data_IF_340316271428
#
_entry.id   IF_340316271428
#
_cell.length_a   1.000
_cell.length_b   1.000
_cell.length_c   1.000
_cell.angle_alpha   90.00
_cell.angle_beta   90.00
_cell.angle_gamma   90.00
#
_symmetry.space_group_name_H-M   'P 1'
#
loop_
_entity.id
_entity.type
_entity.pdbx_description
1 polymer ?
#
# COMPACT_ATOMS: atom_id res chain seq x y z
N UNK A 1 -15.25 -2.86 -8.93
CA UNK A 1 -15.01 -3.78 -10.13
C UNK A 1 -14.16 -4.65 -9.59
N UNK A 2 -14.46 -6.32 -10.60
CA UNK A 2 -13.42 -6.99 -10.49
C UNK A 2 -13.61 -7.60 -11.91
N UNK A 3 -12.20 -7.71 -12.56
CA UNK A 3 -12.06 -8.72 -13.62
C UNK A 3 -11.34 -9.75 -13.31
N UNK A 4 -11.66 -10.88 -13.71
CA UNK A 4 -10.38 -12.27 -13.79
C UNK A 4 -10.31 -12.84 -14.85
N UNK A 5 -8.70 -13.20 -14.95
CA UNK A 5 -8.67 -13.97 -16.44
C UNK A 5 -8.18 -14.92 -15.77
N UNK A 6 -8.43 -16.15 -16.32
CA UNK A 6 -7.82 -17.93 -16.20
C UNK A 6 -7.78 -18.45 -16.79
N UNK A 7 -6.86 -18.75 -17.66
CA UNK A 7 -5.86 -19.75 -18.70
C UNK A 7 -5.59 -20.68 -18.02
N UNK A 8 -6.08 -22.29 -18.51
CA UNK A 8 -5.84 -23.70 -17.74
C UNK A 8 -5.17 -23.68 -19.39
N UNK A 9 -4.18 -24.10 -19.90
CA UNK A 9 -3.55 -25.05 -20.24
C UNK A 9 -4.25 -23.94 -22.03
N UNK A 10 -2.69 -22.82 -22.12
CA UNK A 10 -2.36 -22.37 -23.32
C UNK A 10 -2.37 -23.59 -24.19
N UNK A 11 -2.33 -23.95 -24.83
CA UNK A 11 -2.39 -25.18 -25.73
C UNK A 11 -0.89 -25.48 -26.28
N UNK A 12 -0.69 -26.64 -25.71
CA UNK A 12 0.81 -27.39 -25.70
C UNK A 12 2.18 -26.49 -25.36
N UNK A 13 1.62 -25.09 -24.79
CA UNK A 13 2.55 -24.64 -24.15
C UNK A 13 2.95 -25.19 -22.14
N UNK A 14 1.83 -25.90 -21.84
CA UNK A 14 1.82 -26.05 -20.04
C UNK A 14 2.04 -25.13 -19.46
N UNK A 15 1.76 -24.22 -19.59
CA UNK A 15 1.41 -22.67 -19.06
C UNK A 15 -0.60 -22.48 -18.49
N UNK A 16 0.00 -22.43 -17.26
CA UNK A 16 -1.45 -21.81 -16.44
C UNK A 16 -1.44 -20.60 -15.94
N UNK A 17 -2.64 -19.61 -15.74
CA UNK A 17 -2.19 -18.33 -15.89
C UNK A 17 -3.80 -18.20 -14.82
N UNK A 18 -3.67 -17.64 -13.73
CA UNK A 18 -4.78 -16.58 -12.99
C UNK A 18 -4.11 -15.15 -12.87
N UNK A 19 -5.00 -14.17 -13.54
CA UNK A 19 -4.96 -12.84 -13.48
C UNK A 19 -6.16 -12.40 -12.56
N UNK A 20 -6.05 -11.51 -11.42
CA UNK A 20 -6.97 -10.95 -11.19
C UNK A 20 -6.80 -9.44 -10.93
N UNK A 21 -7.95 -8.73 -11.53
CA UNK A 21 -7.95 -7.22 -11.61
C UNK A 21 -8.85 -6.54 -10.62
N UNK A 22 -8.73 -5.68 -9.34
CA UNK A 22 -9.83 -5.17 -8.73
C UNK A 22 -9.81 -3.69 -8.35
N UNK A 23 -10.70 -2.71 -8.73
CA UNK A 23 -10.75 -1.53 -8.92
C UNK A 23 -11.58 -1.27 -7.91
N UNK A 24 -11.67 -0.48 -7.03
CA UNK A 24 -12.35 -0.24 -6.07
C UNK A 24 -12.38 1.60 -5.70
N UNK A 25 -13.58 2.12 -5.45
CA UNK A 25 -13.74 3.01 -5.02
C UNK A 25 -14.44 3.33 -3.48
N UNK A 26 -14.33 3.12 -2.74
CA UNK A 26 -15.02 3.18 -1.58
C UNK A 26 -14.40 5.19 -0.83
N UNK A 27 -16.13 5.69 -0.49
CA UNK A 27 -16.21 6.71 -0.07
C UNK A 27 -17.33 6.49 1.61
N UNK A 28 -16.57 7.56 2.32
CA UNK A 28 -17.04 7.36 3.54
C UNK A 28 -17.14 8.74 4.18
N UNK A 29 -18.36 9.22 5.78
CA UNK A 29 -18.13 9.95 6.20
C UNK A 29 -17.20 9.81 7.45
N UNK A 30 -16.24 8.60 7.91
CA UNK A 30 -16.05 8.13 8.74
C UNK A 30 -14.90 7.29 8.27
N UNK A 31 -13.51 6.78 8.22
CA UNK A 31 -13.41 5.15 7.64
C UNK A 31 -12.98 4.67 9.39
N UNK A 32 -12.04 4.99 10.54
CA UNK A 32 -12.48 4.47 11.79
C UNK A 32 -12.99 5.60 12.85
N UNK A 33 -13.54 5.24 13.71
CA UNK A 33 -13.61 5.50 15.10
C UNK A 33 -12.75 5.43 16.38
N UNK A 34 -11.37 3.92 15.99
CA UNK A 34 -10.58 4.23 17.32
C UNK A 34 -9.62 3.83 16.49
N UNK A 35 -9.53 4.46 15.51
CA UNK A 35 -7.34 4.21 14.56
C UNK A 35 -7.26 2.75 14.54
N UNK A 36 -8.49 1.83 14.11
CA UNK A 36 -8.13 0.57 13.79
C UNK A 36 -8.40 0.41 12.53
N UNK A 37 -7.97 1.50 11.24
CA UNK A 37 -7.54 1.81 9.79
C UNK A 37 -5.79 1.52 10.16
N UNK A 38 -5.16 0.80 8.98
CA UNK A 38 -3.97 1.11 8.67
C UNK A 38 -3.34 2.30 7.92
N UNK A 39 -4.29 3.11 7.35
CA UNK A 39 -3.85 4.34 6.79
C UNK A 39 -4.45 5.72 7.40
N UNK A 40 -5.60 5.79 8.11
CA UNK A 40 -5.60 6.87 9.06
C UNK A 40 -4.67 6.86 10.25
N UNK A 41 -3.14 7.64 9.86
CA UNK A 41 -2.51 8.39 10.90
C UNK A 41 -2.68 8.87 11.98
N UNK A 42 -3.06 8.26 13.03
CA UNK A 42 -3.26 8.88 14.83
C UNK A 42 -3.55 10.29 14.60
N UNK A 43 -5.32 10.80 14.42
CA UNK A 43 -5.74 12.21 14.19
C UNK A 43 -6.89 12.32 13.41
N UNK A 44 -7.74 10.97 12.44
CA UNK A 44 -8.79 11.57 12.31
C UNK A 44 -10.08 10.24 13.03
N UNK A 45 -10.24 10.90 13.95
CA UNK A 45 -11.51 10.43 14.59
C UNK A 45 -12.75 10.94 14.25
N UNK A 46 -13.63 10.05 13.88
CA UNK A 46 -15.00 10.37 13.94
C UNK A 46 -15.60 11.29 12.60
N UNK A 47 -16.22 12.20 13.05
CA UNK A 47 -16.71 12.97 12.02
C UNK A 47 -15.90 14.02 12.81
N UNK A 48 -15.70 15.02 11.57
CA UNK A 48 -15.39 16.65 11.97
C UNK A 48 -16.48 17.29 12.11
N UNK A 49 -17.92 17.48 11.98
CA UNK A 49 -18.91 18.07 12.82
C UNK A 49 -19.68 17.01 12.76
N UNK A 50 -20.46 16.51 14.18
CA UNK A 50 -21.30 15.57 14.08
C UNK A 50 -22.75 16.20 13.77
N UNK A 51 -23.08 17.71 13.74
CA UNK A 51 -24.16 17.94 13.26
C UNK A 51 -24.46 17.76 11.54
N UNK A 52 -23.30 18.07 10.96
CA UNK A 52 -23.18 17.72 9.68
C UNK A 52 -21.99 16.52 9.53
N UNK A 53 -22.19 15.35 9.15
CA UNK A 53 -21.38 14.04 9.12
C UNK A 53 -20.86 14.58 7.76
N UNK A 54 -22.13 14.39 6.65
CA UNK A 54 -21.96 14.64 5.37
C UNK A 54 -20.26 16.08 4.84
N UNK A 55 -20.25 16.86 5.67
CA UNK A 55 -19.13 17.51 5.11
C UNK A 55 -18.00 16.90 5.63
N UNK A 56 -18.20 15.20 6.16
CA UNK A 56 -16.38 14.50 6.00
C UNK A 56 -16.48 14.03 4.93
N UNK A 57 -17.40 13.74 4.04
CA UNK A 57 -17.58 12.71 3.20
C UNK A 57 -16.83 12.55 2.25
N UNK A 58 -15.82 11.53 2.19
CA UNK A 58 -14.75 11.62 1.05
C UNK A 58 -13.98 10.51 0.97
N UNK A 59 -12.79 10.02 0.29
CA UNK A 59 -12.38 8.65 -0.02
C UNK A 59 -12.34 7.82 1.03
N UNK A 60 -12.28 6.98 1.51
CA UNK A 60 -12.06 5.81 2.36
C UNK A 60 -10.62 5.65 2.79
N UNK A 61 -10.23 5.25 3.81
CA UNK A 61 -8.64 5.19 3.85
C UNK A 61 -8.32 3.64 3.84
N UNK A 62 -9.42 3.37 3.87
CA UNK A 62 -9.22 1.76 3.34
C UNK A 62 -9.18 1.95 2.00
N UNK A 63 -9.74 3.07 1.00
CA UNK A 63 -9.41 3.09 -0.54
C UNK A 63 -8.06 2.43 -1.31
N UNK A 64 -8.26 1.36 -1.37
CA UNK A 64 -7.29 0.65 -2.26
C UNK A 64 -7.40 0.67 -3.78
N UNK A 65 -7.17 1.88 -4.52
CA UNK A 65 -7.98 1.98 -5.98
C UNK A 65 -7.80 0.95 -6.63
N UNK A 66 -6.73 0.38 -7.05
CA UNK A 66 -6.26 -0.37 -7.77
C UNK A 66 -5.71 -1.75 -6.93
N UNK A 67 -6.07 -3.01 -7.71
CA UNK A 67 -5.14 -4.43 -6.68
C UNK A 67 -5.06 -5.57 -8.38
N UNK A 68 -4.12 -5.23 -8.17
CA UNK A 68 -3.62 -6.42 -9.12
C UNK A 68 -2.66 -7.98 -8.79
N UNK A 69 -3.31 -9.37 -8.98
CA UNK A 69 -2.78 -10.52 -8.70
C UNK A 69 -2.47 -11.29 -9.30
N UNK A 70 -1.51 -11.41 -10.10
CA UNK A 70 -0.89 -12.64 -11.00
C UNK A 70 -1.08 -13.38 -10.24
N UNK A 71 -1.17 -14.89 -10.60
CA UNK A 71 -0.40 -16.54 -10.23
C UNK A 71 -0.23 -17.11 -11.76
N UNK A 72 0.83 -17.78 -11.90
CA UNK A 72 0.92 -18.62 -12.80
C UNK A 72 2.21 -19.55 -12.72
N UNK A 73 1.87 -21.15 -13.46
CA UNK A 73 2.05 -22.17 -13.09
C UNK A 73 2.69 -22.87 -14.53
N UNK A 74 4.60 -22.63 -15.02
CA UNK A 74 4.48 -22.96 -15.98
C UNK A 74 5.33 -24.70 -16.07
N UNK A 75 4.83 -25.53 -16.85
CA UNK A 75 5.67 -26.88 -16.83
C UNK A 75 5.92 -26.70 -18.31
N UNK A 76 7.43 -26.41 -18.01
CA UNK A 76 8.07 -26.68 -19.77
C UNK A 76 8.15 -27.55 -20.98
N UNK A 77 7.36 -27.34 -21.31
CA UNK A 77 7.00 -28.74 -22.41
C UNK A 77 7.95 -29.02 -23.49
N UNK A 78 8.52 -28.32 -23.71
CA UNK A 78 9.55 -28.39 -25.44
C UNK A 78 10.90 -29.21 -24.38
N UNK A 79 11.10 -29.66 -23.65
CA UNK A 79 12.23 -31.09 -22.98
C UNK A 79 11.94 -32.06 -23.17
N UNK A 80 11.08 -32.73 -23.38
CA UNK A 80 10.13 -33.72 -23.65
C UNK A 80 10.89 -34.66 -25.07
N UNK A 81 11.90 -33.74 -25.81
CA UNK A 81 12.78 -34.56 -26.71
C UNK A 81 13.84 -34.81 -27.25
N UNK A 82 14.61 -35.08 -25.73
CA UNK A 82 16.10 -35.21 -25.74
C UNK A 82 15.91 -36.35 -25.59
N UNK A 83 17.17 -37.05 -25.61
CA UNK A 83 17.83 -38.65 -24.84
C UNK A 83 18.66 -38.53 -24.38
N UNK A 84 18.70 -39.45 -23.40
CA UNK A 84 20.31 -39.85 -22.52
C UNK A 84 20.12 -38.77 -21.39
N UNK A 85 21.38 -38.24 -20.77
CA UNK A 85 21.65 -37.52 -19.66
C UNK A 85 20.92 -35.68 -20.10
N UNK A 86 21.17 -35.79 -21.43
CA UNK A 86 20.52 -34.46 -22.10
C UNK A 86 19.13 -34.64 -21.24
N UNK A 87 18.31 -35.18 -21.66
CA UNK A 87 16.81 -35.59 -21.92
C UNK A 87 16.47 -35.28 -19.62
N UNK A 88 17.52 -36.04 -19.18
CA UNK A 88 17.47 -36.12 -17.49
C UNK A 88 17.32 -34.90 -17.33
N UNK A 89 18.31 -33.94 -17.63
CA UNK A 89 18.83 -32.72 -17.01
C UNK A 89 17.73 -31.53 -17.56
N UNK A 90 17.57 -31.84 -19.07
CA UNK A 90 16.28 -30.72 -19.40
C UNK A 90 14.82 -31.19 -18.93
N UNK A 91 14.20 -32.32 -18.76
CA UNK A 91 12.99 -32.93 -18.82
C UNK A 91 12.38 -32.50 -17.18
N UNK A 92 11.14 -32.39 -17.50
CA UNK A 92 10.73 -32.20 -15.61
C UNK A 92 10.58 -30.70 -14.74
N UNK A 93 11.40 -29.59 -15.28
CA UNK A 93 11.29 -27.91 -15.50
C UNK A 93 9.80 -27.53 -14.81
N UNK A 94 9.24 -26.91 -13.54
CA UNK A 94 8.19 -26.29 -13.51
C UNK A 94 8.64 -24.90 -12.53
N UNK A 95 7.96 -23.78 -13.54
CA UNK A 95 8.47 -22.30 -12.83
C UNK A 95 6.74 -21.62 -12.40
N UNK A 96 6.74 -21.94 -11.21
CA UNK A 96 5.44 -21.24 -10.48
C UNK A 96 6.19 -19.80 -9.80
N UNK A 97 4.93 -18.73 -9.97
CA UNK A 97 5.27 -17.57 -9.24
C UNK A 97 3.41 -16.73 -9.20
N UNK A 98 4.08 -16.02 -7.87
CA UNK A 98 2.91 -14.62 -7.54
C UNK A 98 3.59 -13.65 -7.66
N UNK A 99 2.98 -12.75 -8.13
CA UNK A 99 2.89 -11.18 -8.69
C UNK A 99 1.91 -10.85 -8.13
N UNK A 100 2.05 -9.39 -7.04
CA UNK A 100 0.89 -8.91 -6.59
C UNK A 100 1.28 -7.27 -6.67
N UNK A 101 0.41 -6.79 -7.33
CA UNK A 101 0.94 -5.19 -7.02
C UNK A 101 -0.87 -4.23 -6.16
N UNK A 102 -0.21 -2.84 -5.70
CA UNK A 102 -1.23 -2.16 -5.42
C UNK A 102 -1.35 -0.80 -5.36
N UNK A 103 -1.92 -0.22 -5.58
CA UNK A 103 -1.94 1.19 -4.92
C UNK A 103 -2.07 1.60 -3.46
N UNK A 104 -1.36 2.54 -2.91
CA UNK A 104 -1.46 3.09 -1.55
C UNK A 104 -2.66 3.56 -1.19
N UNK A 105 -2.93 3.50 0.10
CA UNK A 105 -4.51 3.49 0.54
C UNK A 105 -3.94 4.85 0.76
N UNK A 106 -5.46 5.54 1.00
CA UNK A 106 -5.71 7.16 1.27
C UNK A 106 -5.50 7.50 2.48
N UNK A 107 -4.77 8.90 2.28
CA UNK A 107 -4.93 9.37 4.12
C UNK A 107 -4.75 11.14 3.90
N UNK A 108 -5.24 11.11 5.44
CA UNK A 108 -4.99 12.85 5.53
C UNK A 108 -3.73 13.51 6.07
N UNK A 109 -3.60 14.99 5.91
CA UNK A 109 -2.46 15.41 6.59
C UNK A 109 -3.37 16.45 7.62
N UNK A 110 -2.62 16.30 8.96
CA UNK A 110 -3.55 17.47 9.42
C UNK A 110 -2.36 18.63 10.60
N UNK A 111 -2.98 19.29 11.04
CA UNK A 111 -2.08 19.84 12.06
C UNK A 111 -2.17 20.30 13.08
N UNK A 112 -1.20 20.21 14.27
CA UNK A 112 -0.82 20.34 15.79
C UNK A 112 -0.28 21.43 16.55
N UNK A 113 -0.77 22.75 15.69
CA UNK A 113 0.52 23.85 16.84
C UNK A 113 -0.84 23.93 17.95
N UNK A 114 0.00 23.86 19.37
CA UNK A 114 -0.12 24.24 20.54
C UNK A 114 -1.56 25.45 20.54
N UNK A 115 -1.42 26.31 19.64
CA UNK A 115 -2.34 27.46 19.33
C UNK A 115 -3.64 27.46 19.00
N UNK A 116 -3.90 26.50 18.13
CA UNK A 116 -4.90 26.35 17.23
C UNK A 116 -5.66 24.85 17.56
N UNK A 117 -5.04 23.90 18.05
CA UNK A 117 -5.41 22.78 18.29
C UNK A 117 -4.49 21.97 19.59
N UNK A 118 -4.43 22.49 20.50
CA UNK A 118 -4.60 21.56 21.80
C UNK A 118 -5.08 20.67 22.19
N UNK A 119 -6.38 20.51 21.45
CA UNK A 119 -7.40 19.17 21.97
C UNK A 119 -7.22 17.91 20.89
N UNK A 120 -5.71 18.01 19.93
CA UNK A 120 -5.18 16.63 19.20
C UNK A 120 -4.93 15.86 20.09
N UNK A 121 -4.08 16.47 20.73
CA UNK A 121 -3.30 15.52 21.59
C UNK A 121 -3.32 15.35 23.45
N UNK A 122 -4.54 15.77 24.09
CA UNK A 122 -5.02 16.04 24.90
C UNK A 122 -6.54 14.78 24.98
N UNK A 123 -7.40 15.06 24.05
CA UNK A 123 -8.46 13.45 23.83
C UNK A 123 -8.62 12.66 22.99
N UNK A 124 -9.02 11.31 23.21
CA UNK A 124 -9.26 10.16 22.68
C UNK A 124 -10.71 10.79 21.76
N UNK A 125 -10.96 11.45 21.63
CA UNK A 125 -12.26 12.09 20.92
C UNK A 125 -12.66 13.28 19.80
N UNK A 126 -11.07 13.90 19.72
CA UNK A 126 -11.07 15.15 18.87
C UNK A 126 -10.89 14.73 17.25
N UNK A 127 -11.29 15.38 16.55
CA UNK A 127 -11.09 15.80 15.38
C UNK A 127 -9.83 16.78 15.12
N UNK A 128 -9.21 16.01 14.43
CA UNK A 128 -7.63 17.10 14.09
C UNK A 128 -7.96 17.88 12.53
N UNK A 129 -8.07 18.43 12.67
CA UNK A 129 -8.67 19.48 11.31
C UNK A 129 -7.65 19.44 10.01
N UNK A 130 -7.83 19.27 8.94
CA UNK A 130 -7.14 19.66 7.68
C UNK A 130 -6.77 21.34 8.01
N UNK A 131 -5.74 21.80 7.64
CA UNK A 131 -5.48 23.39 7.49
C UNK A 131 -4.59 23.24 6.13
N UNK A 132 -4.44 22.09 5.19
CA UNK A 132 -4.82 22.71 3.96
C UNK A 132 -5.93 23.56 2.94
N UNK A 133 -5.99 24.55 2.41
CA UNK A 133 -7.04 25.66 2.03
C UNK A 133 -6.73 25.46 0.60
N UNK A 134 -7.98 25.43 -0.49
CA UNK A 134 -8.08 25.42 -1.77
C UNK A 134 -7.68 24.13 -2.65
N UNK A 135 -7.14 24.37 -3.46
CA UNK A 135 -7.25 23.47 -4.27
C UNK A 135 -6.17 22.65 -4.03
N UNK A 136 -5.73 21.47 -4.60
CA UNK A 136 -4.81 20.35 -4.09
C UNK A 136 -2.98 21.26 -4.65
N UNK A 137 -2.15 21.33 -3.47
CA UNK A 137 -1.11 21.43 -3.76
C UNK A 137 -0.32 21.13 -5.04
N UNK A 138 0.43 21.54 -5.89
CA UNK A 138 1.54 21.29 -7.00
C UNK A 138 2.03 20.34 -6.33
N UNK A 139 2.64 19.53 -7.60
CA UNK A 139 3.51 18.58 -7.38
C UNK A 139 5.19 19.61 -7.36
N UNK A 140 6.27 19.44 -5.87
CA UNK A 140 7.07 20.26 -5.99
C UNK A 140 7.75 19.98 -6.90
N UNK A 141 7.88 18.94 -8.14
CA UNK A 141 8.46 18.30 -9.28
C UNK A 141 10.07 17.81 -9.27
N UNK A 142 10.24 17.92 -7.81
CA UNK A 142 11.68 17.37 -7.13
C UNK A 142 11.47 15.71 -6.98
N UNK A 143 12.30 15.04 -7.89
CA UNK A 143 12.31 13.50 -7.44
C UNK A 143 13.61 13.34 -6.84
N UNK A 144 13.25 12.36 -5.38
CA UNK A 144 14.80 11.93 -5.14
C UNK A 144 15.21 10.75 -5.92
N UNK A 145 16.53 10.86 -6.36
CA UNK A 145 16.89 9.93 -7.03
C UNK A 145 16.77 8.50 -6.73
N UNK A 146 16.38 7.41 -7.27
CA UNK A 146 16.37 6.53 -6.73
C UNK A 146 15.33 5.52 -7.19
N UNK A 147 15.01 4.04 -6.59
CA UNK A 147 14.12 2.90 -7.57
C UNK A 147 13.05 3.10 -6.86
N UNK A 148 12.86 4.34 -5.46
CA UNK A 148 11.69 4.72 -5.43
C UNK A 148 11.02 6.02 -5.31
N UNK A 149 10.56 6.34 -6.45
CA UNK A 149 10.04 8.15 -6.72
C UNK A 149 8.79 8.07 -5.82
N UNK A 150 8.98 8.88 -5.01
CA UNK A 150 7.85 9.73 -3.90
C UNK A 150 7.45 11.13 -4.68
N UNK A 151 6.22 11.03 -4.56
CA UNK A 151 5.46 12.32 -4.95
C UNK A 151 5.81 13.41 -3.41
N UNK A 152 6.27 14.94 -4.12
CA UNK A 152 6.10 15.70 -3.02
C UNK A 152 5.25 16.72 -3.22
N UNK A 153 4.55 17.12 -2.47
CA UNK A 153 3.64 18.48 -2.38
C UNK A 153 4.89 19.51 -1.55
N UNK A 154 3.77 20.66 -2.36
CA UNK A 154 4.45 21.75 -1.28
C UNK A 154 3.20 22.42 -0.38
N UNK A 155 3.20 22.71 0.44
CA UNK A 155 2.43 22.87 1.40
C UNK A 155 2.02 24.09 1.74
N UNK A 156 2.72 25.34 1.26
CA UNK A 156 2.58 26.32 1.39
C UNK A 156 1.23 27.51 1.82
N UNK A 157 0.34 26.65 1.33
CA UNK A 157 -1.72 26.73 1.44
C UNK A 157 -1.89 26.48 2.77
N UNK A 158 -1.36 26.29 4.01
CA UNK A 158 -1.62 25.92 4.78
C UNK A 158 -2.10 27.35 5.76
N UNK A 159 -2.95 26.95 6.41
CA UNK A 159 -3.24 27.94 7.37
C UNK A 159 -2.63 27.40 8.52
N UNK A 160 -1.57 27.72 9.13
CA UNK A 160 -1.13 27.41 10.29
C UNK A 160 -1.00 28.46 11.26
N UNK A 161 -2.43 29.87 11.46
CA UNK A 161 -2.42 30.34 12.61
C UNK A 161 -4.03 31.25 12.21
N UNK A 162 -4.27 31.31 13.55
CA UNK A 162 -5.38 31.42 14.12
C UNK A 162 -6.25 32.73 13.51
N UNK A 163 -5.31 33.61 13.40
CA UNK A 163 -6.03 34.93 12.69
C UNK A 163 -5.98 34.75 10.99
N UNK A 164 -5.89 34.34 10.64
CA UNK A 164 -5.72 33.48 9.28
C UNK A 164 -7.45 32.65 8.84
N UNK A 165 -6.87 31.60 9.58
CA UNK A 165 -7.98 30.74 9.83
C UNK A 165 -9.98 31.67 10.25
N UNK A 166 -9.29 32.46 10.60
CA UNK A 166 -10.37 32.93 11.41
C UNK A 166 -10.96 34.64 10.89
N UNK A 167 -10.38 34.54 9.58
CA UNK A 167 -10.35 35.97 8.77
C UNK A 167 -10.43 37.36 9.66
N UNK A 168 -10.03 37.09 11.27
CA UNK A 168 -10.17 38.63 11.89
C UNK A 168 -11.71 38.64 12.54
N UNK A 169 -12.38 37.17 12.21
CA UNK A 169 -13.51 37.10 13.26
C UNK A 169 -13.42 37.63 14.62
N UNK A 170 -13.87 38.19 15.47
CA UNK A 170 -13.91 38.73 17.02
C UNK A 170 -14.42 37.51 17.23
N UNK A 171 -15.62 36.80 16.96
CA UNK A 171 -16.06 35.76 17.94
C UNK A 171 -15.52 34.00 17.40
N UNK A 172 -14.11 34.03 16.62
CA UNK A 172 -13.52 33.14 16.05
C UNK A 172 -12.54 32.88 17.17
N UNK A 173 -12.70 32.36 18.40
CA UNK A 173 -11.89 31.90 18.94
C UNK A 173 -11.65 30.18 19.41
N UNK A 174 -10.55 29.46 19.55
CA UNK A 174 -10.24 28.21 20.30
C UNK A 174 -11.35 27.56 20.44
N UNK A 175 -12.12 28.15 21.49
CA UNK A 175 -13.01 27.75 22.37
C UNK A 175 -14.53 27.04 21.96
N UNK A 176 -15.01 28.49 20.69
CA UNK A 176 -15.68 28.33 19.70
C UNK A 176 -16.05 28.14 18.48
N UNK A 177 -15.21 27.92 17.87
CA UNK A 177 -14.68 27.12 16.38
C UNK A 177 -15.42 25.73 16.45
N UNK A 178 -16.27 24.91 16.97
CA UNK A 178 -16.57 23.51 16.94
C UNK A 178 -16.63 23.05 15.65
N UNK A 179 -16.76 23.28 14.90
CA UNK A 179 -16.49 23.21 13.09
C UNK A 179 -15.73 23.86 12.12
N UNK A 180 -15.74 23.13 10.69
CA UNK A 180 -14.95 23.38 9.89
C UNK A 180 -15.95 24.57 9.13
N UNK A 181 -15.63 25.69 8.11
CA UNK A 181 -16.78 25.94 7.33
C UNK A 181 -16.48 25.11 5.92
N UNK A 182 -17.60 24.43 5.67
CA UNK A 182 -17.86 23.44 4.73
C UNK A 182 -16.99 24.03 3.60
N UNK A 183 -16.43 23.13 2.78
CA UNK A 183 -15.62 23.99 1.61
C UNK A 183 -14.27 24.55 1.66
N UNK A 184 -13.73 25.18 2.59
CA UNK A 184 -12.75 25.98 2.55
C UNK A 184 -11.68 24.82 2.46
N UNK A 185 -11.39 23.55 3.45
CA UNK A 185 -10.15 23.05 3.45
C UNK A 185 -10.65 21.54 2.23
N UNK A 186 -9.48 21.29 1.95
CA UNK A 186 -9.10 19.50 0.94
C UNK A 186 -9.99 18.95 2.28
N UNK A 187 -10.64 18.34 1.27
CA UNK A 187 -11.25 16.69 2.11
C UNK A 187 -10.24 15.92 2.88
N UNK A 188 -10.48 15.22 3.50
CA UNK A 188 -9.62 14.51 4.54
C UNK A 188 -9.88 13.31 3.15
N UNK A 189 -8.20 12.58 3.11
CA UNK A 189 -7.65 11.41 2.71
C UNK A 189 -7.86 11.84 0.51
N UNK A 190 -7.28 13.14 0.97
CA UNK A 190 -6.87 13.43 -0.16
C UNK A 190 -5.68 13.18 -0.66
N UNK A 191 -4.80 12.84 -0.16
CA UNK A 191 -2.94 12.05 -0.44
C UNK A 191 -3.81 10.55 -0.18
N UNK A 192 -2.26 10.03 -1.05
CA UNK A 192 -2.29 8.48 -0.94
C UNK A 192 -0.85 8.40 -0.77
N UNK A 193 -0.91 7.35 -0.02
CA UNK A 193 0.30 6.72 0.07
C UNK A 193 1.29 5.67 -0.79
N UNK A 194 2.79 5.30 -0.63
CA UNK A 194 3.24 4.55 -1.78
C UNK A 194 2.55 3.24 -1.97
N UNK A 195 2.18 3.12 -3.34
CA UNK A 195 1.99 1.81 -3.47
C UNK A 195 3.06 0.59 -3.43
N UNK A 196 2.46 -0.64 -3.01
CA UNK A 196 3.28 -2.23 -2.96
C UNK A 196 2.88 -2.93 -3.81
N UNK A 197 4.31 -3.81 -4.16
CA UNK A 197 4.46 -4.83 -4.99
C UNK A 197 5.51 -5.62 -4.83
N UNK A 198 4.76 -7.13 -5.21
CA UNK A 198 5.97 -8.14 -4.59
C UNK A 198 6.34 -9.24 -5.48
N UNK A 199 6.80 -9.84 -6.22
CA UNK A 199 6.81 -10.82 -7.00
C UNK A 199 8.05 -12.07 -6.07
N UNK A 200 7.35 -13.12 -5.99
CA UNK A 200 7.56 -14.74 -5.49
C UNK A 200 7.30 -15.20 -6.73
N UNK A 201 8.69 -16.29 -6.81
CA UNK A 201 8.76 -17.04 -7.50
C UNK A 201 9.47 -18.31 -6.87
N UNK A 202 9.33 -19.80 -7.72
CA UNK A 202 9.73 -20.85 -7.90
C UNK A 202 10.03 -21.51 -8.89
N UNK A 203 11.51 -22.37 -9.16
CA UNK A 203 11.44 -23.18 -10.16
C UNK A 203 11.29 -24.85 -9.01
N UNK A 204 10.92 -25.44 -9.96
CA UNK A 204 11.15 -26.83 -9.21
C UNK A 204 11.53 -27.73 -10.48
N UNK A 205 12.19 -28.71 -10.17
CA UNK A 205 13.09 -29.76 -11.37
C UNK A 205 12.56 -31.18 -10.54
N UNK A 206 12.17 -31.82 -11.46
CA UNK A 206 11.23 -33.51 -11.12
C UNK A 206 13.13 -34.53 -12.08
N UNK A 207 13.64 -35.10 -10.93
CA UNK A 207 14.51 -36.29 -11.66
C UNK A 207 14.09 -37.37 -11.54
N UNK A 208 13.91 -38.35 -12.64
CA UNK A 208 13.39 -39.94 -12.49
C UNK A 208 14.61 -40.42 -12.55
N UNK A 209 14.75 -40.90 -10.91
CA UNK A 209 15.48 -41.85 -10.79
C UNK A 209 15.58 -43.48 -11.43
N UNK A 210 16.91 -44.21 -11.28
CA UNK A 210 16.80 -45.52 -12.26
C UNK A 210 16.47 -46.77 -11.54
N UNK A 211 16.11 -46.69 -10.03
CA UNK A 211 15.14 -47.50 -9.09
C UNK A 211 13.59 -47.23 -9.21
N UNK A 212 12.89 -48.05 -10.29
CA UNK A 212 11.50 -48.01 -10.45
C UNK A 212 11.00 -47.53 -9.79
N UNK A 213 9.91 -46.16 -9.92
CA UNK A 213 9.15 -45.65 -9.51
C UNK A 213 9.67 -44.39 -8.40
N UNK A 214 11.29 -44.27 -8.21
CA UNK A 214 11.69 -43.09 -7.53
C UNK A 214 11.96 -41.91 -8.23
N UNK A 215 11.19 -41.02 -7.32
CA UNK A 215 11.75 -39.38 -8.07
C UNK A 215 12.52 -38.61 -7.17
N UNK A 216 13.01 -37.80 -7.55
CA UNK A 216 13.86 -36.88 -6.67
C UNK A 216 13.45 -35.48 -7.46
N UNK A 217 12.82 -34.83 -6.18
CA UNK A 217 12.30 -32.95 -6.60
C UNK A 217 13.10 -31.82 -5.89
N UNK A 218 14.21 -31.53 -6.67
CA UNK A 218 14.62 -30.04 -6.36
C UNK A 218 14.03 -28.67 -6.51
N UNK A 219 13.84 -28.03 -5.56
CA UNK A 219 12.63 -26.65 -5.60
C UNK A 219 13.55 -25.71 -4.82
N UNK A 220 13.37 -24.87 -5.41
CA UNK A 220 14.30 -22.99 -5.18
C UNK A 220 13.48 -22.02 -5.00
N UNK A 221 12.98 -21.30 -4.15
CA UNK A 221 12.13 -20.46 -3.78
C UNK A 221 12.93 -19.27 -3.72
N UNK A 222 12.42 -18.46 -4.39
CA UNK A 222 12.30 -16.59 -4.40
C UNK A 222 11.47 -16.35 -3.77
N UNK A 223 11.34 -15.33 -2.61
CA UNK A 223 10.54 -14.83 -1.38
C UNK A 223 11.35 -13.00 -2.29
N UNK A 224 10.82 -12.46 -2.55
CA UNK A 224 10.95 -11.20 -3.71
C UNK A 224 12.38 -11.39 -4.64
N UNK A 225 12.18 -11.92 -5.78
CA UNK A 225 12.71 -12.09 -6.36
C UNK A 225 13.88 -10.94 -7.03
N UNK A 226 13.30 -9.63 -7.74
CA UNK A 226 13.79 -8.72 -7.90
C UNK A 226 14.65 -7.85 -6.63
N UNK A 227 14.22 -8.33 -5.63
CA UNK A 227 14.86 -7.41 -4.35
C UNK A 227 14.36 -6.22 -4.14
N UNK A 228 13.14 -5.83 -4.67
CA UNK A 228 12.68 -4.70 -4.59
C UNK A 228 12.15 -4.42 -3.49
N UNK A 229 12.00 -3.19 -3.04
CA UNK A 229 11.88 -2.88 -1.56
C UNK A 229 10.81 -1.59 -1.41
N UNK A 230 9.61 -1.93 -0.68
CA UNK A 230 8.44 -1.34 -0.95
C UNK A 230 9.05 -0.18 0.41
N UNK A 231 7.92 0.96 -0.29
CA UNK A 231 7.63 1.99 0.73
C UNK A 231 6.73 2.02 1.14
N UNK A 232 6.15 2.58 2.80
CA UNK A 232 4.89 2.96 3.26
C UNK A 232 5.21 4.68 3.75
N UNK A 233 3.82 5.43 4.13
CA UNK A 233 4.24 7.00 4.51
C UNK A 233 4.02 6.46 6.46
N UNK A 234 5.14 7.21 7.06
CA UNK A 234 5.04 7.11 8.29
C UNK A 234 3.88 7.57 8.97
N UNK A 235 3.60 6.99 10.02
CA UNK A 235 2.33 7.19 10.63
C UNK A 235 2.62 8.60 11.65
N UNK A 236 3.64 8.91 12.53
CA UNK A 236 4.17 9.69 12.57
C UNK A 236 4.34 11.31 11.89
N UNK A 237 4.47 11.15 11.14
CA UNK A 237 4.71 12.18 10.53
C UNK A 237 4.09 13.05 9.63
N UNK A 238 2.66 12.43 9.63
CA UNK A 238 1.49 12.78 9.19
C UNK A 238 1.00 14.99 9.55
N UNK A 239 1.80 15.03 10.52
CA UNK A 239 1.48 16.24 10.86
C UNK A 239 2.59 17.77 10.46
N UNK A 240 1.90 18.40 9.92
CA UNK A 240 2.18 19.26 9.13
C UNK A 240 3.43 20.19 9.62
N UNK A 241 3.43 20.19 10.75
CA UNK A 241 4.12 20.79 11.91
C UNK A 241 5.41 20.39 11.74
N UNK A 242 5.71 19.15 11.48
CA UNK A 242 7.13 18.67 11.15
C UNK A 242 7.52 18.76 9.81
N UNK A 243 7.07 19.63 8.69
CA UNK A 243 7.55 20.01 7.97
C UNK A 243 6.87 19.29 6.85
N UNK A 244 7.36 17.75 7.02
CA UNK A 244 6.81 16.58 5.80
C UNK A 244 6.29 15.43 6.20
N UNK A 245 5.74 14.97 5.37
CA UNK A 245 4.99 13.40 5.61
C UNK A 245 6.50 12.00 5.18
N UNK A 246 6.98 12.08 5.70
CA UNK A 246 8.43 10.62 5.79
C UNK A 246 7.75 9.60 5.13
N UNK A 247 8.73 9.33 3.65
CA UNK A 247 7.84 7.50 3.65
C UNK A 247 9.36 6.65 3.91
N UNK A 248 9.11 5.36 4.76
CA UNK A 248 9.86 4.18 5.24
C UNK A 248 9.79 3.30 4.66
N UNK A 249 11.03 2.60 4.47
CA UNK A 249 11.40 1.35 3.47
C UNK A 249 10.91 0.31 4.52
N UNK A 250 10.16 -0.67 3.72
CA UNK A 250 9.43 -1.97 4.55
C UNK A 250 7.78 -2.08 4.28
N UNK A 251 6.79 -2.70 4.73
CA UNK A 251 6.23 -3.02 4.86
C UNK A 251 5.08 -2.27 5.93
N UNK A 252 3.89 -1.45 5.20
CA UNK A 252 2.95 -1.01 6.59
C UNK A 252 2.88 -1.93 7.82
N UNK A 253 3.10 -1.44 9.18
CA UNK A 253 2.66 -2.00 9.75
C UNK A 253 1.09 -2.95 9.59
N UNK A 254 0.36 -3.69 10.31
CA UNK A 254 -0.94 -4.45 10.13
C UNK A 254 -1.08 -3.41 11.73
N UNK A 255 -0.75 -3.37 13.18
CA UNK A 255 -1.15 -3.14 13.82
C UNK A 255 0.01 -2.40 15.03
N UNK A 256 1.18 -2.52 14.61
CA UNK A 256 2.39 -1.83 15.45
C UNK A 256 3.18 -0.77 14.62
N UNK A 257 2.92 0.16 15.65
CA UNK A 257 3.77 1.53 15.55
C UNK A 257 4.57 1.84 14.61
N UNK A 258 5.49 0.34 14.35
CA UNK A 258 6.70 0.61 13.54
C UNK A 258 6.50 -0.30 12.89
N UNK A 259 6.31 -0.29 11.48
CA UNK A 259 6.17 -1.47 10.41
C UNK A 259 7.50 -2.30 10.31
N UNK A 260 7.28 -3.67 9.88
CA UNK A 260 8.66 -4.32 10.00
C UNK A 260 9.27 -3.19 8.82
N UNK A 261 10.79 -2.89 9.18
CA UNK A 261 11.80 -1.95 8.55
C UNK A 261 12.44 -3.37 7.22
N UNK A 262 12.56 -4.30 7.44
CA UNK A 262 13.64 -5.38 6.27
C UNK A 262 12.62 -6.27 5.50
N UNK A 263 12.04 -5.98 4.24
CA UNK A 263 11.77 -6.13 3.35
C UNK A 263 13.29 -6.88 2.78
N UNK A 264 13.12 -7.91 3.31
CA UNK A 264 14.50 -8.96 2.12
C UNK A 264 14.15 -10.11 1.48
N UNK A 265 14.69 -10.16 0.72
CA UNK A 265 14.85 -11.72 -0.19
C UNK A 265 15.39 -12.61 0.33
N UNK A 266 14.74 -13.66 0.34
CA UNK A 266 15.36 -14.58 0.82
C UNK A 266 14.81 -16.09 0.07
N UNK A 267 15.90 -16.56 0.29
CA UNK A 267 15.69 -17.80 -0.89
C UNK A 267 16.26 -18.98 0.16
N UNK A 268 15.47 -20.36 -0.60
CA UNK A 268 15.13 -21.59 0.41
C UNK A 268 15.40 -22.59 -1.12
N UNK A 269 16.19 -23.35 -0.49
CA UNK A 269 16.49 -24.85 -1.02
C UNK A 269 15.91 -26.26 -0.71
N UNK A 270 15.29 -26.99 -1.23
CA UNK A 270 14.96 -28.00 -0.94
C UNK A 270 14.63 -29.31 -1.90
N UNK A 271 15.39 -30.52 -0.67
CA UNK A 271 15.57 -31.97 -1.97
C UNK A 271 14.17 -32.64 -1.28
N UNK A 272 13.30 -33.42 -1.81
CA UNK A 272 12.23 -34.08 -1.43
C UNK A 272 12.48 -35.56 -2.44
N UNK A 273 12.76 -36.88 -1.69
CA UNK A 273 12.59 -38.22 -2.25
C UNK A 273 11.11 -38.25 -2.50
N UNK A 274 10.64 -39.10 -3.16
CA UNK A 274 9.63 -39.70 -3.55
C UNK A 274 9.48 -41.32 -4.13
N UNK A 275 8.76 -41.95 -3.43
CA UNK A 275 9.02 -43.25 -3.78
C UNK A 275 7.00 -43.60 -3.73
#
# INVERSE_FOLDING_TARGET
MQVELRAREIPHTGLQLNANYTWAHSIDNATSFFNDSAFDFNGNFGFGNPYNPGASRANSSNDIRHRFALNYSWAIPWTHGYKGLAGQILDGWNLTGIYTAQTGGAFSVYENFGAFNDQCSASVANSCYPVITGALPGQDGKTIVGPNRVVLYNFQNSLTDLGTFCNNDPICTQQNYFFQPAGLFLPRNTFRTPGYWNFDSAVLKNFKLPPEGMNLQFRAEFFNIFNHSNLYADPNTNNLAGGAVLARRGVPPSHELYGVPFDRRNIQLGLRLQF
#
